data_IF_042947904576
#
_entry.id   IF_042947904576
#
_cell.length_a   1.000
_cell.length_b   1.000
_cell.length_c   1.000
_cell.angle_alpha   90.00
_cell.angle_beta   90.00
_cell.angle_gamma   90.00
#
_symmetry.space_group_name_H-M   'P 1'
#
loop_
_entity.id
_entity.type
_entity.pdbx_description
1 polymer ?
#
# COMPACT_ATOMS: atom_id res chain seq x y z
N UNK A 1 30.65 -9.99 5.08
CA UNK A 1 30.83 -9.19 5.63
C UNK A 1 29.56 -8.44 5.39
N UNK A 2 28.44 -7.86 6.78
CA UNK A 2 27.54 -6.73 6.27
C UNK A 2 27.55 -5.25 6.43
N UNK A 3 27.37 -4.53 5.81
CA UNK A 3 27.50 -2.89 5.81
C UNK A 3 26.11 -2.27 6.29
N UNK A 4 26.35 -1.38 6.82
CA UNK A 4 24.72 -0.30 7.00
C UNK A 4 24.62 0.58 6.23
N UNK A 5 25.59 0.94 5.86
CA UNK A 5 25.22 2.17 4.43
C UNK A 5 26.88 2.26 3.63
N UNK A 6 26.38 2.98 2.18
CA UNK A 6 27.45 2.82 1.26
C UNK A 6 26.82 3.88 0.13
N UNK A 7 27.84 4.26 -0.58
CA UNK A 7 27.82 5.08 -1.25
C UNK A 7 28.47 4.67 -2.60
N UNK A 8 27.52 5.04 -3.88
CA UNK A 8 28.10 4.46 -5.14
C UNK A 8 29.13 5.81 -5.50
N UNK A 9 30.26 5.19 -6.16
CA UNK A 9 30.96 6.08 -6.82
C UNK A 9 30.89 5.69 -8.01
N UNK A 10 30.43 6.21 -9.24
CA UNK A 10 30.11 5.81 -10.62
C UNK A 10 29.81 7.08 -11.41
N UNK A 11 30.59 7.38 -12.72
CA UNK A 11 30.29 8.19 -13.42
C UNK A 11 29.03 8.00 -13.80
N UNK A 12 28.01 7.40 -14.27
CA UNK A 12 26.78 7.40 -14.14
C UNK A 12 25.79 7.76 -12.87
N UNK A 13 26.45 8.22 -11.40
CA UNK A 13 25.76 9.01 -10.95
C UNK A 13 26.12 9.97 -9.96
N UNK A 14 25.32 10.94 -9.80
CA UNK A 14 25.40 12.27 -9.25
C UNK A 14 24.30 12.76 -8.29
N UNK A 15 25.07 12.77 -7.25
CA UNK A 15 24.87 13.43 -5.49
C UNK A 15 24.71 15.02 -5.67
N UNK A 16 23.23 15.54 -5.25
CA UNK A 16 23.18 17.03 -4.67
C UNK A 16 22.73 17.12 -3.22
N UNK A 17 22.36 18.50 -2.77
CA UNK A 17 21.45 17.91 -1.60
C UNK A 17 20.23 17.78 -1.39
N UNK A 18 19.68 17.45 -2.53
CA UNK A 18 18.37 17.12 -2.29
C UNK A 18 17.84 15.33 -2.97
N UNK A 19 18.84 15.11 -4.45
CA UNK A 19 18.50 14.30 -5.49
C UNK A 19 20.14 13.67 -5.65
N UNK A 20 19.24 12.23 -6.19
CA UNK A 20 20.21 11.27 -6.72
C UNK A 20 19.88 10.99 -8.47
N UNK A 21 21.09 11.61 -9.40
CA UNK A 21 20.05 11.75 -10.66
C UNK A 21 21.29 10.29 -10.92
N UNK A 22 20.64 9.67 -11.78
CA UNK A 22 21.49 8.45 -12.75
C UNK A 22 21.38 7.63 -14.13
N UNK A 23 21.97 7.13 -14.97
CA UNK A 23 21.90 7.48 -15.96
C UNK A 23 21.92 5.21 -16.03
N UNK A 24 20.61 5.11 -17.38
CA UNK A 24 20.97 3.32 -16.83
C UNK A 24 20.60 3.26 -18.04
N UNK A 25 21.73 2.07 -18.60
CA UNK A 25 21.45 1.79 -20.28
C UNK A 25 20.41 0.41 -19.94
N UNK A 26 19.26 0.20 -20.22
CA UNK A 26 18.16 -0.90 -20.28
C UNK A 26 18.53 -1.32 -21.53
N UNK A 27 19.56 -2.65 -21.00
CA UNK A 27 19.54 -3.95 -22.04
C UNK A 27 18.19 -4.42 -22.59
N UNK A 28 18.04 -4.09 -23.66
CA UNK A 28 16.52 -5.38 -24.39
C UNK A 28 16.34 -5.80 -25.94
N UNK A 29 15.30 -6.27 -26.27
CA UNK A 29 15.50 -6.86 -27.62
C UNK A 29 14.03 -6.62 -27.73
N UNK A 30 14.43 -6.46 -29.48
CA UNK A 30 13.05 -6.09 -30.36
C UNK A 30 13.06 -6.95 -31.03
N UNK A 31 12.22 -7.82 -31.22
CA UNK A 31 11.08 -9.03 -32.11
C UNK A 31 10.62 -8.02 -33.29
N UNK A 32 11.07 -8.15 -34.60
CA UNK A 32 10.40 -7.79 -35.93
C UNK A 32 10.21 -9.20 -36.89
N UNK A 33 9.03 -9.44 -36.84
CA UNK A 33 8.70 -10.42 -38.27
C UNK A 33 8.74 -10.04 -39.24
N UNK A 34 9.60 -10.03 -40.14
CA UNK A 34 9.94 -9.68 -41.53
C UNK A 34 10.26 -10.46 -42.78
N UNK A 35 9.85 -10.60 -43.71
CA UNK A 35 9.78 -11.63 -44.77
C UNK A 35 11.11 -10.97 -45.67
N UNK A 36 11.90 -12.06 -45.87
CA UNK A 36 13.47 -11.83 -46.60
C UNK A 36 13.12 -13.04 -47.50
N UNK A 37 13.32 -12.80 -48.63
CA UNK A 37 13.62 -13.49 -49.96
C UNK A 37 12.33 -14.53 -50.09
N UNK A 38 11.03 -13.77 -49.74
CA UNK A 38 9.63 -14.44 -49.86
C UNK A 38 9.08 -15.56 -48.70
N UNK A 39 10.23 -15.31 -47.46
CA UNK A 39 10.22 -16.62 -46.40
C UNK A 39 10.09 -15.03 -45.22
N UNK A 40 9.05 -15.39 -44.65
CA UNK A 40 8.76 -14.70 -43.39
C UNK A 40 10.01 -15.47 -42.27
N UNK A 41 10.49 -14.28 -41.55
CA UNK A 41 11.74 -15.02 -40.60
C UNK A 41 11.78 -13.78 -39.18
N UNK A 42 11.68 -14.19 -38.03
CA UNK A 42 11.84 -13.51 -37.55
C UNK A 42 13.59 -13.00 -37.01
N UNK A 43 13.29 -11.83 -36.65
CA UNK A 43 14.41 -10.91 -36.52
C UNK A 43 14.55 -10.82 -35.31
N UNK A 44 15.82 -11.21 -34.58
CA UNK A 44 16.13 -10.86 -33.12
C UNK A 44 16.91 -9.26 -32.87
N UNK A 45 16.56 -8.13 -32.77
CA UNK A 45 17.91 -6.99 -32.38
C UNK A 45 17.69 -6.65 -31.33
N UNK A 46 18.61 -6.98 -30.99
CA UNK A 46 19.17 -6.31 -29.55
C UNK A 46 19.30 -4.85 -28.97
N UNK A 47 18.54 -3.93 -28.64
CA UNK A 47 18.68 -2.72 -28.21
C UNK A 47 19.10 -2.11 -26.57
N UNK A 48 19.81 -0.67 -27.05
CA UNK A 48 19.66 -0.21 -25.07
C UNK A 48 18.81 0.79 -25.05
N UNK A 49 18.03 0.73 -24.49
CA UNK A 49 17.33 2.52 -24.11
C UNK A 49 17.95 3.06 -23.17
N UNK A 50 18.77 4.83 -22.99
CA UNK A 50 19.41 4.82 -22.30
C UNK A 50 17.85 5.72 -21.51
N UNK A 51 17.78 5.18 -20.00
CA UNK A 51 17.20 5.93 -19.10
C UNK A 51 17.67 7.31 -18.20
N UNK A 52 17.25 8.21 -17.85
CA UNK A 52 17.98 8.89 -16.99
C UNK A 52 16.91 9.46 -15.34
N UNK A 53 17.22 8.75 -14.55
CA UNK A 53 16.19 8.64 -13.49
C UNK A 53 16.76 9.43 -12.50
N UNK A 54 15.64 10.28 -11.93
CA UNK A 54 15.96 11.24 -10.73
C UNK A 54 15.33 10.90 -9.39
N UNK A 55 16.18 10.68 -8.49
CA UNK A 55 15.57 10.36 -6.99
C UNK A 55 15.56 11.43 -6.17
N UNK A 56 14.40 11.67 -5.51
CA UNK A 56 14.02 12.49 -4.34
C UNK A 56 14.63 11.60 -3.48
N UNK A 57 15.59 12.56 -2.34
CA UNK A 57 16.22 12.08 -1.23
C UNK A 57 15.48 12.15 -0.11
N UNK A 58 15.04 13.30 -0.22
CA UNK A 58 13.52 13.98 1.01
C UNK A 58 12.91 12.76 1.35
N UNK A 59 12.69 11.66 2.88
CA UNK A 59 11.59 10.94 2.67
C UNK A 59 10.73 11.21 3.53
N UNK A 60 9.77 11.52 2.92
CA UNK A 60 8.27 12.42 3.06
C UNK A 60 7.45 11.70 4.60
N UNK A 61 6.90 12.92 5.72
CA UNK A 61 6.13 11.72 6.37
C UNK A 61 4.72 11.32 6.01
N UNK A 62 4.89 10.06 5.99
CA UNK A 62 3.84 9.02 5.11
C UNK A 62 2.85 9.17 6.33
N UNK A 63 1.67 9.27 5.99
CA UNK A 63 -0.21 8.40 6.12
C UNK A 63 0.00 7.52 5.29
N UNK A 64 -1.11 6.51 6.22
CA UNK A 64 -1.53 5.35 5.34
C UNK A 64 -3.02 5.05 6.04
N UNK A 65 -3.82 5.39 4.95
CA UNK A 65 -5.18 4.73 5.07
C UNK A 65 -5.80 3.46 4.88
N UNK A 66 -6.13 2.97 6.05
CA UNK A 66 -6.25 1.73 5.42
C UNK A 66 -7.80 1.21 5.30
N UNK A 67 -8.32 0.95 4.07
CA UNK A 67 -9.49 0.52 3.98
C UNK A 67 -9.86 -1.23 4.60
N UNK A 68 -10.67 -1.29 5.81
CA UNK A 68 -10.67 -2.27 6.80
C UNK A 68 -9.62 -2.54 7.32
N UNK A 69 -9.24 -1.18 8.21
CA UNK A 69 -8.86 -0.77 9.49
C UNK A 69 -8.51 -1.74 10.40
N UNK A 70 -10.15 -1.88 10.73
CA UNK A 70 -10.64 -2.73 12.03
C UNK A 70 -10.52 -4.17 11.61
N UNK A 71 -10.52 -4.71 10.43
CA UNK A 71 -9.96 -6.10 10.21
C UNK A 71 -8.63 -6.83 10.92
N UNK A 72 -8.42 -7.86 10.53
CA UNK A 72 -7.37 -8.69 11.22
C UNK A 72 -5.95 -7.94 10.62
N UNK A 73 -5.50 -7.78 9.28
CA UNK A 73 -4.67 -7.30 8.60
C UNK A 73 -4.04 -5.35 8.84
N UNK A 74 -5.57 -4.91 9.32
CA UNK A 74 -5.04 -3.18 10.00
C UNK A 74 -5.14 -3.19 11.19
N UNK A 75 -5.44 -3.89 12.24
CA UNK A 75 -5.19 -3.83 13.14
C UNK A 75 -3.73 -4.60 13.84
N UNK A 76 -3.15 -5.54 13.02
CA UNK A 76 -2.11 -6.36 13.17
C UNK A 76 -0.95 -5.50 12.82
N UNK A 77 -1.15 -4.61 11.76
CA UNK A 77 -0.11 -4.09 10.74
C UNK A 77 0.12 -3.06 12.03
N UNK A 78 -1.44 -1.62 12.12
CA UNK A 78 -1.19 -0.85 13.15
C UNK A 78 -0.39 -1.79 14.45
N UNK A 79 -0.31 -2.47 14.93
CA UNK A 79 0.06 -3.00 16.54
C UNK A 79 1.35 -3.32 16.17
N UNK A 80 1.84 -4.00 15.16
CA UNK A 80 3.10 -4.32 15.00
C UNK A 80 3.79 -3.01 15.04
N UNK A 81 3.82 -2.01 14.19
CA UNK A 81 4.24 -0.81 14.47
C UNK A 81 4.21 -0.16 15.46
N UNK A 82 3.76 -0.05 16.19
CA UNK A 82 3.33 0.54 17.38
C UNK A 82 4.35 -0.15 18.26
N UNK A 83 4.29 -1.56 18.51
CA UNK A 83 5.48 -2.61 19.28
C UNK A 83 6.70 -2.18 18.85
N UNK A 84 7.08 -1.73 17.92
CA UNK A 84 8.39 -2.21 17.17
C UNK A 84 9.13 0.10 17.71
N UNK A 85 8.42 0.50 17.30
CA UNK A 85 8.82 1.93 17.81
C UNK A 85 8.42 2.40 18.73
N UNK A 86 8.01 1.50 20.23
CA UNK A 86 7.50 1.57 21.54
C UNK A 86 8.93 0.49 22.11
N UNK A 87 9.33 -0.69 20.66
CA UNK A 87 10.34 -1.22 21.75
C UNK A 87 9.58 -2.77 22.94
N UNK A 88 8.47 -2.72 22.49
CA UNK A 88 7.82 -3.58 23.38
C UNK A 88 8.29 -5.02 23.07
N UNK A 89 8.48 -5.74 23.84
CA UNK A 89 9.11 -6.96 24.68
C UNK A 89 7.78 -7.85 25.44
N UNK A 90 7.51 -9.04 25.17
CA UNK A 90 6.65 -9.72 25.39
C UNK A 90 7.01 -11.39 26.44
N UNK A 91 6.04 -11.84 27.11
CA UNK A 91 6.69 -13.15 27.42
C UNK A 91 6.05 -14.04 26.64
N UNK A 92 6.52 -15.11 26.30
CA UNK A 92 5.57 -16.20 25.54
C UNK A 92 5.51 -17.74 26.18
N UNK A 93 5.43 -18.63 25.93
CA UNK A 93 5.77 -20.20 26.65
C UNK A 93 6.78 -20.34 26.55
N UNK A 94 7.81 -20.19 25.73
CA UNK A 94 9.20 -20.27 25.55
C UNK A 94 10.04 -19.19 25.59
N UNK A 95 9.93 -17.91 25.69
CA UNK A 95 10.92 -16.92 25.40
C UNK A 95 10.70 -15.89 25.96
N UNK A 96 11.02 -14.92 26.43
CA UNK A 96 10.71 -13.38 25.92
C UNK A 96 11.22 -13.17 24.36
N UNK A 97 10.04 -12.42 23.63
CA UNK A 97 9.98 -11.86 22.21
C UNK A 97 10.30 -10.36 22.07
N UNK A 98 11.21 -10.03 21.19
CA UNK A 98 10.90 -8.56 20.85
C UNK A 98 10.24 -8.53 19.79
N UNK A 99 9.77 -7.70 19.52
CA UNK A 99 9.24 -6.67 18.16
C UNK A 99 10.31 -6.51 17.72
N UNK A 100 9.98 -6.80 15.78
CA UNK A 100 10.59 -7.02 15.03
C UNK A 100 9.78 -6.55 13.66
N UNK A 101 10.47 -7.04 12.43
CA UNK A 101 9.50 -6.77 11.05
C UNK A 101 10.08 -8.18 9.89
N UNK A 102 10.11 -9.26 11.12
CA UNK A 102 10.24 -10.39 10.28
C UNK A 102 9.09 -10.63 9.23
N UNK A 103 9.99 -10.99 8.00
CA UNK A 103 8.66 -11.09 6.66
C UNK A 103 8.54 -9.83 5.84
N UNK A 104 9.17 -8.74 6.67
CA UNK A 104 9.31 -7.83 5.25
C UNK A 104 10.11 -7.40 4.85
N UNK A 105 10.47 -7.60 3.54
CA UNK A 105 11.71 -7.58 2.42
C UNK A 105 12.02 -6.10 3.06
N UNK A 106 11.42 -4.92 2.86
CA UNK A 106 12.06 -3.52 3.05
C UNK A 106 13.31 -3.63 4.21
N UNK A 107 12.60 -4.39 5.39
CA UNK A 107 12.67 -4.20 6.82
C UNK A 107 14.23 -5.14 6.98
N UNK A 108 13.57 -6.35 6.60
CA UNK A 108 14.26 -7.99 7.38
C UNK A 108 14.99 -8.44 5.74
N UNK A 109 15.13 -7.73 4.99
CA UNK A 109 15.81 -8.49 4.12
C UNK A 109 17.29 -7.89 3.90
N UNK A 110 18.73 -8.50 3.03
CA UNK A 110 19.47 -8.09 2.56
C UNK A 110 19.47 -8.15 1.35
N UNK A 111 20.62 -7.25 0.39
CA UNK A 111 21.02 -7.13 -0.94
C UNK A 111 22.33 -7.08 -1.18
N UNK A 112 23.17 -8.58 -2.10
CA UNK A 112 24.68 -8.14 -2.34
C UNK A 112 25.08 -6.85 -3.06
N UNK A 113 25.57 -6.31 -2.48
CA UNK A 113 26.66 -4.85 -3.08
C UNK A 113 27.53 -5.26 -3.32
N UNK A 114 28.80 -6.44 -3.32
CA UNK A 114 30.00 -5.93 -4.50
C UNK A 114 30.28 -7.47 -3.24
N UNK A 115 32.01 -7.22 -3.36
CA UNK A 115 32.96 -8.43 -2.84
C UNK A 115 34.13 -7.41 -2.56
N UNK A 116 34.42 -7.94 -1.11
CA UNK A 116 35.43 -7.25 -0.69
C UNK A 116 36.74 -8.39 -0.26
N UNK A 117 38.14 -8.09 -0.67
CA UNK A 117 39.10 -9.81 0.07
C UNK A 117 38.12 -10.83 -0.71
N UNK A 118 37.89 -10.71 -1.70
CA UNK A 118 36.98 -12.40 -1.81
C UNK A 118 35.63 -12.49 -1.34
N UNK A 119 34.96 -12.01 -0.42
CA UNK A 119 34.21 -12.26 0.47
C UNK A 119 32.64 -11.43 -0.29
N UNK A 120 31.65 -11.96 -0.42
CA UNK A 120 30.19 -11.20 -0.53
C UNK A 120 30.29 -9.95 0.55
N UNK A 121 30.01 -8.74 0.04
CA UNK A 121 28.86 -7.75 1.46
C UNK A 121 27.70 -7.92 0.66
N UNK A 122 27.12 -7.71 2.10
CA UNK A 122 25.74 -7.60 1.95
C UNK A 122 25.64 -5.73 2.72
N UNK A 123 24.07 -5.49 2.40
CA UNK A 123 23.80 -4.64 2.55
C UNK A 123 21.86 -4.71 2.96
N UNK A 124 21.59 -3.82 4.21
CA UNK A 124 19.94 -4.04 4.48
C UNK A 124 19.04 -3.65 2.75
N UNK A 125 17.88 -4.09 3.02
CA UNK A 125 17.55 -3.77 1.60
C UNK A 125 17.26 -2.28 1.47
N UNK A 126 16.29 -1.98 2.81
CA UNK A 126 16.31 -0.14 2.91
C UNK A 126 17.52 0.65 3.07
N UNK A 127 18.34 0.37 2.99
CA UNK A 127 19.99 0.85 3.26
C UNK A 127 19.99 1.27 1.01
N UNK A 128 19.59 0.41 0.19
CA UNK A 128 19.74 0.77 -1.11
C UNK A 128 19.13 2.25 -1.84
N UNK A 129 18.63 2.93 -1.20
CA UNK A 129 18.30 4.50 -1.29
C UNK A 129 17.33 4.71 0.10
N UNK A 130 17.10 6.14 0.41
CA UNK A 130 16.14 6.51 1.36
C UNK A 130 14.57 6.14 0.84
N UNK A 131 14.42 5.70 2.14
CA UNK A 131 13.02 4.85 2.54
C UNK A 131 12.10 5.56 3.67
N UNK A 132 10.71 5.26 3.46
CA UNK A 132 10.06 5.78 5.23
C UNK A 132 10.55 4.82 6.09
N UNK A 133 10.66 4.81 7.09
CA UNK A 133 11.06 4.33 8.34
C UNK A 133 9.52 3.53 8.76
N UNK A 134 8.80 2.35 8.46
CA UNK A 134 7.67 2.28 9.67
C UNK A 134 7.22 2.55 10.76
N UNK A 135 8.42 2.85 11.70
CA UNK A 135 7.61 3.44 13.01
C UNK A 135 7.31 4.87 13.09
N UNK A 136 7.80 5.44 11.68
CA UNK A 136 7.56 6.90 11.63
C UNK A 136 6.07 6.88 10.53
N UNK A 137 5.23 5.90 10.28
CA UNK A 137 4.35 6.02 9.64
C UNK A 137 3.06 6.48 10.39
N UNK A 138 2.08 7.11 9.77
CA UNK A 138 0.49 7.64 11.07
C UNK A 138 -0.14 6.76 10.07
N UNK A 139 -1.25 5.65 11.08
CA UNK A 139 -2.07 4.83 10.69
C UNK A 139 -3.68 5.69 10.92
N UNK A 140 -4.47 5.54 9.78
CA UNK A 140 -5.91 5.96 9.80
C UNK A 140 -6.65 4.59 9.20
N UNK A 141 -7.77 5.10 8.46
CA UNK A 141 -8.71 4.69 7.37
C UNK A 141 -10.56 4.34 8.08
N UNK A 142 -11.04 3.69 7.37
CA UNK A 142 -12.08 3.45 7.60
C UNK A 142 -12.61 1.60 7.80
N UNK A 143 -13.47 1.41 8.33
CA UNK A 143 -13.67 0.08 8.63
C UNK A 143 -15.61 0.17 8.61
N UNK A 144 -16.60 -0.57 8.20
CA UNK A 144 -17.79 -1.08 8.18
C UNK A 144 -18.24 -0.93 10.04
N UNK A 145 -17.57 -1.37 10.71
CA UNK A 145 -17.41 -1.68 12.13
C UNK A 145 -16.99 -0.65 12.69
N UNK A 146 -17.76 0.44 14.03
CA UNK A 146 -16.77 1.44 14.42
C UNK A 146 -16.34 0.86 15.92
N UNK A 147 -15.63 -0.82 15.50
CA UNK A 147 -14.81 -1.32 17.19
C UNK A 147 -13.55 -0.55 16.91
N UNK A 148 -12.86 -0.19 17.90
CA UNK A 148 -11.37 0.72 18.32
C UNK A 148 -10.90 -0.71 17.94
N UNK A 149 -9.24 0.18 17.66
CA UNK A 149 -8.22 -0.94 16.74
C UNK A 149 -7.66 -2.21 18.24
N UNK A 150 -8.09 -1.45 19.70
CA UNK A 150 -7.80 -2.80 20.56
C UNK A 150 -8.31 -4.08 20.80
N UNK A 151 -9.83 -3.94 20.54
CA UNK A 151 -10.99 -4.86 20.86
C UNK A 151 -11.04 -4.92 19.34
N UNK A 152 -10.44 -4.78 17.80
CA UNK A 152 -10.22 -5.15 16.84
C UNK A 152 -9.42 -6.46 17.04
N UNK A 153 -8.10 -6.04 17.51
CA UNK A 153 -6.81 -6.85 17.95
C UNK A 153 -7.39 -8.19 18.59
N UNK A 154 -7.97 -7.81 19.76
CA UNK A 154 -8.53 -9.18 20.75
C UNK A 154 -9.18 -10.14 19.59
N UNK A 155 -10.33 -9.52 18.92
CA UNK A 155 -11.16 -10.18 17.89
C UNK A 155 -10.45 -10.93 16.41
N UNK A 156 -9.03 -10.31 16.23
CA UNK A 156 -8.16 -10.98 15.38
C UNK A 156 -7.44 -12.26 15.60
N UNK A 157 -7.20 -11.99 17.56
CA UNK A 157 -6.79 -13.26 17.95
C UNK A 157 -5.27 -13.90 17.02
N UNK A 158 -4.30 -12.72 16.62
CA UNK A 158 -3.30 -13.10 16.13
C UNK A 158 -2.35 -12.64 17.12
N UNK A 159 -2.25 -12.05 17.58
CA UNK A 159 -0.91 -11.69 18.40
C UNK A 159 -1.18 -12.15 20.07
N UNK A 160 -0.27 -12.65 20.78
CA UNK A 160 0.27 -13.21 22.04
C UNK A 160 -1.04 -12.07 22.74
N UNK A 161 -1.57 -12.79 23.90
CA UNK A 161 -2.81 -12.28 24.82
C UNK A 161 -1.46 -11.20 25.72
N UNK A 162 -0.35 -11.00 25.90
CA UNK A 162 0.37 -10.72 27.01
C UNK A 162 1.00 -9.23 26.01
N UNK A 163 1.32 -9.00 24.74
CA UNK A 163 1.50 -8.35 23.90
C UNK A 163 0.28 -7.38 23.50
N UNK A 164 -0.70 -8.21 23.49
CA UNK A 164 -2.18 -7.26 23.47
C UNK A 164 -2.55 -6.13 24.84
N UNK A 165 -2.42 -6.72 25.49
CA UNK A 165 -2.50 -5.74 26.72
C UNK A 165 -1.44 -4.83 27.15
N UNK A 166 -0.44 -4.85 26.57
CA UNK A 166 0.48 -3.83 26.76
C UNK A 166 0.37 -2.69 25.58
N UNK A 167 -0.21 -3.41 24.19
CA UNK A 167 -0.78 -2.09 23.52
C UNK A 167 -1.95 -1.32 23.24
N UNK A 168 -2.83 -2.01 23.96
CA UNK A 168 -4.36 -1.83 24.36
C UNK A 168 -4.12 -0.27 24.57
N UNK A 169 -3.53 -0.07 25.58
CA UNK A 169 -3.53 1.94 25.60
C UNK A 169 -3.07 2.75 24.42
N UNK A 170 -2.37 2.15 23.62
CA UNK A 170 -2.11 2.96 22.68
C UNK A 170 -3.44 2.80 21.03
N UNK A 171 -3.94 1.51 21.79
CA UNK A 171 -4.90 1.43 20.46
C UNK A 171 -6.13 1.73 20.68
N UNK A 172 -6.73 1.69 21.69
CA UNK A 172 -8.24 1.97 22.15
C UNK A 172 -9.04 2.96 21.46
N UNK A 173 -8.03 4.23 21.78
CA UNK A 173 -8.76 5.21 20.75
C UNK A 173 -8.58 5.41 19.55
N UNK A 174 -8.02 4.41 19.20
CA UNK A 174 -7.79 4.42 17.66
C UNK A 174 -9.83 3.62 17.11
N UNK A 175 -9.98 4.86 16.79
CA UNK A 175 -11.44 4.11 16.22
C UNK A 175 -11.48 4.17 14.46
N UNK A 176 -11.82 3.32 13.54
CA UNK A 176 -12.03 3.28 12.16
C UNK A 176 -13.14 4.71 11.91
N UNK A 177 -13.23 5.48 10.81
CA UNK A 177 -14.28 6.57 9.73
C UNK A 177 -15.08 5.12 9.15
N UNK A 178 -16.58 5.83 9.34
CA UNK A 178 -17.49 5.39 8.57
C UNK A 178 -17.02 4.46 7.24
N UNK A 179 -17.05 3.38 6.99
CA UNK A 179 -16.91 2.76 6.18
C UNK A 179 -17.74 3.05 4.55
N UNK A 180 -17.85 2.41 3.47
CA UNK A 180 -18.67 2.37 2.48
C UNK A 180 -19.14 0.60 2.72
N UNK A 181 -20.42 0.80 2.90
CA UNK A 181 -21.04 -0.68 2.78
C UNK A 181 -22.04 -1.00 1.63
N UNK A 182 -21.62 -1.79 0.51
CA UNK A 182 -22.48 -2.21 -0.38
C UNK A 182 -23.03 -3.78 -0.03
N UNK A 183 -24.25 -4.37 0.49
CA UNK A 183 -24.12 -5.70 0.62
C UNK A 183 -24.06 -6.63 -0.70
N UNK A 184 -24.36 -5.98 -1.55
CA UNK A 184 -24.34 -6.84 -3.24
C UNK A 184 -23.14 -7.13 -3.78
N UNK A 185 -21.83 -7.20 -2.79
CA UNK A 185 -20.36 -6.89 -2.97
C UNK A 185 -19.64 -7.44 -2.22
N UNK A 186 -20.47 -7.95 -1.33
CA UNK A 186 -19.74 -8.90 -0.13
C UNK A 186 -20.86 -9.83 0.11
N UNK A 187 -20.23 -11.14 1.03
CA UNK A 187 -20.88 -12.04 1.64
C UNK A 187 -22.03 -11.37 2.79
N UNK A 188 -23.47 -12.06 2.75
CA UNK A 188 -24.45 -11.68 3.04
C UNK A 188 -24.06 -11.68 4.50
N UNK A 189 -23.21 -12.21 5.30
CA UNK A 189 -22.77 -12.63 6.81
C UNK A 189 -22.27 -11.59 7.64
N UNK A 190 -22.21 -10.53 6.50
CA UNK A 190 -21.17 -9.29 6.99
C UNK A 190 -22.32 -8.14 7.46
N UNK A 191 -23.48 -8.41 7.56
CA UNK A 191 -24.43 -7.64 7.70
C UNK A 191 -24.60 -6.78 9.19
N UNK A 192 -24.41 -7.68 10.13
CA UNK A 192 -24.69 -7.81 11.65
C UNK A 192 -23.41 -6.63 11.78
N UNK A 193 -21.85 -6.64 11.04
CA UNK A 193 -20.49 -6.08 11.31
C UNK A 193 -20.89 -4.83 10.88
N UNK A 194 -21.73 -4.52 10.10
CA UNK A 194 -21.98 -2.90 9.17
C UNK A 194 -22.65 -1.81 9.96
N UNK A 195 -22.01 -1.48 10.99
CA UNK A 195 -22.55 -0.45 12.33
C UNK A 195 -21.66 0.80 12.20
N UNK A 196 -21.03 1.35 10.89
CA UNK A 196 -20.34 1.92 10.68
C UNK A 196 -20.23 2.65 9.20
N UNK A 197 -21.18 3.18 8.68
CA UNK A 197 -21.77 3.45 6.95
C UNK A 197 -21.93 4.82 6.65
N UNK A 198 -21.23 5.25 5.33
CA UNK A 198 -21.29 6.54 4.80
C UNK A 198 -22.35 5.85 3.98
N UNK A 199 -23.79 6.97 4.05
CA UNK A 199 -24.79 6.91 3.46
C UNK A 199 -24.44 7.88 2.50
N UNK A 200 -25.70 7.90 1.37
CA UNK A 200 -25.98 8.82 0.41
C UNK A 200 -25.93 7.70 -0.70
N UNK A 201 -25.88 8.90 -1.84
CA UNK A 201 -25.26 8.27 -2.91
C UNK A 201 -24.01 7.83 -3.30
N UNK A 202 -23.21 7.04 -4.61
CA UNK A 202 -22.06 6.64 -4.65
C UNK A 202 -21.42 8.17 -4.75
N UNK A 203 -21.77 9.11 -5.33
CA UNK A 203 -21.23 10.31 -5.84
C UNK A 203 -20.81 10.61 -4.20
N UNK A 204 -21.67 11.07 -3.37
CA UNK A 204 -21.38 11.73 -2.01
C UNK A 204 -20.56 10.82 -1.17
N UNK A 205 -20.78 9.47 -1.65
CA UNK A 205 -19.86 9.06 -0.59
C UNK A 205 -18.08 8.76 -1.02
N UNK A 206 -18.05 8.82 -2.60
CA UNK A 206 -16.69 9.54 -3.42
C UNK A 206 -16.26 11.25 -2.45
N UNK A 207 -17.43 11.69 -2.79
CA UNK A 207 -17.03 13.31 -1.90
C UNK A 207 -16.33 13.20 -0.28
N UNK A 208 -16.76 11.94 0.47
CA UNK A 208 -17.00 12.20 1.95
C UNK A 208 -15.91 11.29 2.14
N UNK A 209 -15.41 10.14 1.12
CA UNK A 209 -13.90 9.66 0.79
C UNK A 209 -12.73 10.91 1.00
N UNK A 210 -12.77 11.45 -0.02
CA UNK A 210 -12.02 12.81 -0.45
C UNK A 210 -11.87 13.43 0.52
N UNK A 211 -13.10 13.97 1.15
CA UNK A 211 -12.73 14.62 2.90
C UNK A 211 -11.95 14.47 3.59
N UNK A 212 -12.44 13.06 4.13
CA UNK A 212 -11.69 11.89 4.81
C UNK A 212 -10.17 12.48 4.77
N UNK A 213 -9.80 11.62 3.75
CA UNK A 213 -8.33 12.04 2.81
C UNK A 213 -7.52 13.66 3.37
N UNK A 214 -8.60 14.31 2.95
CA UNK A 214 -7.90 15.70 3.39
C UNK A 214 -7.75 15.98 4.93
N UNK A 215 -8.50 15.29 5.85
CA UNK A 215 -8.97 15.70 6.97
C UNK A 215 -7.79 15.01 7.86
N UNK A 216 -7.80 13.84 7.02
CA UNK A 216 -6.38 12.77 7.80
C UNK A 216 -5.31 13.66 7.43
N UNK A 217 -4.92 14.11 5.96
CA UNK A 217 -3.64 15.06 5.86
C UNK A 217 -3.23 15.77 6.74
N UNK A 218 -4.49 16.87 6.36
CA UNK A 218 -4.23 17.76 7.43
C UNK A 218 -3.88 17.91 9.23
N UNK A 219 -4.85 17.33 9.62
CA UNK A 219 -5.00 17.05 11.14
C UNK A 219 -3.40 15.94 11.77
N UNK A 220 -2.96 15.11 10.91
CA UNK A 220 -1.57 14.35 11.25
C UNK A 220 -0.47 14.94 11.23
N UNK A 221 -0.30 16.36 9.89
CA UNK A 221 0.45 17.40 8.83
C UNK A 221 1.66 16.36 8.27
N UNK A 222 1.17 14.96 7.54
CA UNK A 222 1.58 14.45 6.55
C UNK A 222 2.00 14.44 5.20
N UNK A 223 3.01 14.66 5.00
CA UNK A 223 2.95 15.47 3.19
C UNK A 223 2.62 14.28 2.35
N UNK A 224 2.50 12.96 2.57
CA UNK A 224 2.16 12.06 1.49
C UNK A 224 0.96 11.40 2.17
N UNK A 225 0.13 10.59 1.54
CA UNK A 225 -1.21 9.51 1.91
C UNK A 225 -1.08 8.27 1.02
N UNK A 226 -0.70 7.33 1.06
CA UNK A 226 -1.56 6.35 0.25
C UNK A 226 -2.21 5.56 1.20
N UNK A 227 -3.22 5.24 0.62
CA UNK A 227 -4.51 4.21 0.81
C UNK A 227 -4.65 2.96 0.65
N UNK A 228 -4.44 1.90 0.87
CA UNK A 228 -4.72 0.92 0.98
C UNK A 228 -6.16 -0.45 1.46
N UNK A 229 -6.44 -0.86 -0.04
CA UNK A 229 -7.25 -1.49 0.30
C UNK A 229 -7.05 -3.45 1.42
N UNK A 230 -7.46 -3.53 2.44
CA UNK A 230 -7.08 -4.53 3.34
C UNK A 230 -8.81 -5.17 3.57
N UNK A 231 -9.73 -4.43 3.05
CA UNK A 231 -10.85 -5.23 3.61
C UNK A 231 -11.54 -6.48 2.94
N UNK A 232 -12.75 -7.19 3.14
CA UNK A 232 -13.27 -8.55 2.98
C UNK A 232 -13.06 -7.94 1.31
N UNK A 233 -12.93 -9.12 0.78
CA UNK A 233 -13.33 -9.50 -1.21
C UNK A 233 -14.41 -9.54 -1.56
N UNK A 234 -14.07 -8.32 -2.42
CA UNK A 234 -15.48 -8.03 -3.07
C UNK A 234 -16.01 -9.23 -4.34
N UNK A 235 -16.80 -9.05 -4.42
CA UNK A 235 -17.33 -10.40 -5.75
C UNK A 235 -16.64 -9.36 -7.26
N UNK A 236 -16.10 -9.81 -7.98
CA UNK A 236 -16.17 -9.07 -9.76
C UNK A 236 -17.12 -7.95 -9.89
N UNK A 237 -17.00 -6.63 -10.37
CA UNK A 237 -18.01 -6.52 -11.21
C UNK A 237 -18.09 -6.97 -12.65
N UNK A 238 -18.81 -6.38 -13.23
CA UNK A 238 -18.81 -6.78 -14.65
C UNK A 238 -18.39 -5.83 -15.19
N UNK A 239 -17.44 -5.33 -16.50
CA UNK A 239 -17.00 -4.80 -17.11
C UNK A 239 -17.72 -4.81 -18.71
N UNK A 240 -18.52 -3.44 -18.61
CA UNK A 240 -19.60 -3.58 -19.79
C UNK A 240 -19.34 -1.83 -20.58
N UNK A 241 -19.36 -1.84 -21.73
CA UNK A 241 -19.18 -0.67 -22.28
C UNK A 241 -20.73 0.04 -22.45
N UNK A 242 -20.02 1.28 -22.06
CA UNK A 242 -21.22 2.57 -21.43
C UNK A 242 -21.11 2.45 -20.39
N UNK A 243 -20.29 1.39 -19.14
CA UNK A 243 -20.82 1.38 -17.86
C UNK A 243 -19.55 2.42 -17.14
N UNK A 244 -18.15 1.34 -17.41
CA UNK A 244 -17.31 1.26 -16.95
C UNK A 244 -15.93 0.76 -17.64
N UNK A 245 -16.45 0.78 -18.96
CA UNK A 245 -14.64 0.59 -20.33
C UNK A 245 -14.29 1.99 -20.45
N UNK A 246 -14.27 2.89 -20.25
CA UNK A 246 -13.96 4.32 -20.35
C UNK A 246 -14.12 5.63 -19.36
N UNK A 247 -13.17 6.25 -18.73
CA UNK A 247 -12.86 7.61 -17.75
C UNK A 247 -14.35 7.89 -17.56
N UNK A 248 -15.10 8.73 -18.84
CA UNK A 248 -16.55 9.20 -18.78
C UNK A 248 -17.65 8.24 -18.62
N UNK A 249 -17.14 7.41 -19.11
CA UNK A 249 -18.98 6.10 -18.77
C UNK A 249 -18.63 5.75 -17.39
N UNK A 250 -17.49 5.65 -16.66
CA UNK A 250 -17.30 5.20 -15.64
C UNK A 250 -17.76 6.39 -14.25
N UNK A 251 -17.72 8.08 -14.63
CA UNK A 251 -17.76 8.89 -14.07
C UNK A 251 -19.60 8.85 -14.36
N UNK A 252 -19.98 9.02 -15.53
CA UNK A 252 -21.41 8.90 -15.81
C UNK A 252 -22.28 7.73 -15.44
N UNK A 253 -21.89 6.90 -14.64
CA UNK A 253 -22.42 5.90 -14.15
C UNK A 253 -22.10 6.02 -12.86
N UNK A 254 -21.25 6.86 -11.76
CA UNK A 254 -21.30 6.90 -10.76
C UNK A 254 -22.17 8.44 -10.32
N UNK A 255 -22.72 9.04 -11.39
CA UNK A 255 -23.58 10.16 -11.12
C UNK A 255 -25.34 9.85 -11.54
N UNK A 256 -25.65 8.25 -12.13
CA UNK A 256 -26.74 7.77 -12.24
C UNK A 256 -26.49 6.59 -10.88
N UNK A 257 -25.70 6.73 -10.52
CA UNK A 257 -25.61 5.54 -9.27
C UNK A 257 -25.67 4.49 -9.24
N UNK A 258 -25.12 3.73 -10.71
CA UNK A 258 -25.33 2.48 -10.77
C UNK A 258 -24.73 1.57 -10.12
N UNK A 259 -25.78 -0.10 -9.76
CA UNK A 259 -25.69 -1.13 -9.20
C UNK A 259 -24.26 -1.53 -9.05
N UNK A 260 -23.55 -1.34 -10.48
CA UNK A 260 -22.42 -2.20 -10.73
C UNK A 260 -20.89 -1.53 -10.20
N UNK A 261 -20.87 -0.43 -9.65
CA UNK A 261 -19.89 0.64 -9.11
C UNK A 261 -19.40 0.14 -7.75
N UNK A 262 -18.22 -1.33 -7.66
CA UNK A 262 -18.25 -1.32 -6.04
C UNK A 262 -17.54 -0.49 -5.33
N UNK A 263 -17.82 -0.31 -3.91
CA UNK A 263 -17.14 0.36 -2.97
C UNK A 263 -15.81 0.47 -3.21
N UNK A 264 -14.83 -0.47 -3.62
CA UNK A 264 -13.46 -0.24 -4.19
C UNK A 264 -13.37 0.70 -4.76
N UNK A 265 -14.29 0.25 -5.76
CA UNK A 265 -13.62 1.25 -7.07
C UNK A 265 -14.22 2.88 -6.47
N UNK A 266 -14.83 3.24 -5.70
CA UNK A 266 -15.65 4.06 -5.03
C UNK A 266 -14.52 4.75 -4.29
N UNK A 267 -13.62 4.53 -3.74
CA UNK A 267 -12.41 4.41 -2.75
C UNK A 267 -11.37 5.14 -4.19
N UNK A 268 -11.13 3.87 -4.80
CA UNK A 268 -10.17 4.68 -5.78
C UNK A 268 -10.29 5.70 -6.72
N UNK A 269 -11.51 5.67 -6.92
CA UNK A 269 -12.17 7.52 -7.26
C UNK A 269 -11.42 8.30 -6.56
N UNK A 270 -12.22 8.38 -5.67
CA UNK A 270 -11.97 9.18 -4.61
C UNK A 270 -10.13 9.48 -4.43
N UNK A 271 -9.55 8.75 -4.68
CA UNK A 271 -7.64 8.60 -4.52
C UNK A 271 -7.30 9.26 -6.19
N UNK A 272 -7.84 9.02 -6.94
CA UNK A 272 -7.08 9.29 -8.02
C UNK A 272 -7.42 10.71 -8.19
N UNK A 273 -8.77 10.79 -7.71
CA UNK A 273 -8.96 12.61 -7.97
C UNK A 273 -7.97 13.32 -6.85
N UNK A 274 -7.89 12.99 -5.49
CA UNK A 274 -6.71 13.29 -4.64
C UNK A 274 -5.41 13.31 -5.41
N UNK A 275 -4.90 12.72 -6.41
CA UNK A 275 -4.04 12.13 -6.68
C UNK A 275 -2.91 11.53 -5.26
N UNK A 276 -3.52 10.73 -4.50
CA UNK A 276 -2.76 9.79 -3.45
C UNK A 276 -3.13 8.33 -4.34
N UNK A 277 -1.66 7.56 -4.30
CA UNK A 277 -1.47 6.36 -4.61
C UNK A 277 -2.84 5.25 -3.99
N UNK A 278 -3.53 4.13 -4.59
CA UNK A 278 -4.56 3.52 -4.21
C UNK A 278 -3.70 2.38 -4.66
N UNK A 279 -3.52 1.10 -3.31
CA UNK A 279 -3.39 -0.40 -3.97
C UNK A 279 -4.67 -1.09 -3.12
N UNK A 280 -4.44 -1.89 -4.30
CA UNK A 280 -5.74 -3.15 -3.89
C UNK A 280 -4.72 -4.32 -3.31
N UNK A 281 -4.96 -4.84 -2.16
CA UNK A 281 -4.60 -6.09 -1.37
C UNK A 281 -5.35 -6.77 -1.97
N UNK A 282 -6.80 -6.95 -2.10
CA UNK A 282 -8.00 -7.97 -2.66
C UNK A 282 -8.06 -8.42 -4.20
N UNK A 283 -8.56 -9.43 -4.04
CA UNK A 283 -8.53 -9.90 -5.10
C UNK A 283 -9.55 -9.64 -6.13
N UNK A 284 -10.39 -8.51 -5.98
CA UNK A 284 -11.31 -8.15 -6.41
C UNK A 284 -10.90 -6.96 -8.17
N UNK A 285 -11.45 -7.05 -8.81
CA UNK A 285 -11.22 -6.21 -10.00
C UNK A 285 -11.82 -4.66 -10.14
N UNK A 286 -11.26 -4.02 -9.02
CA UNK A 286 -11.54 -2.75 -8.56
C UNK A 286 -10.87 -1.77 -10.04
N UNK A 287 -10.07 -1.77 -10.60
CA UNK A 287 -9.17 -1.36 -11.40
C UNK A 287 -9.83 -2.02 -13.08
N UNK A 288 -11.04 -1.24 -13.13
CA UNK A 288 -11.41 -1.78 -14.75
C UNK A 288 -11.06 -0.48 -15.69
N UNK A 289 -11.30 -0.57 -16.73
CA UNK A 289 -10.76 -0.09 -17.87
C UNK A 289 -10.98 1.49 -18.02
#
# INVERSE_FOLDING_TARGET
MFIESFKVDSPNVKYTDGEIHSVYGYETTELVHESRNGTYQWVVKPKTVKYEFKTDTHVPKLGVMLVGWGGNNGSTLTAGVIANREGISWATKDKVQQANYFGSLTQASAIRVGSYNGEEIYAPFKSLLPMVNPDEIVFGGWDISDMNLADAMARAKVLDIDLQKQLRPYMEHMVPLPGIYDPDFIAANQGSRANNVIKGTKKEQVQQIIKDIKEFKEANKVDKVVVLWTANTERYSNVVVGLNDTMDNLFSSLDRNEPEISPSTLYAIACVLENVPFINGSPQNTFVP
#
